data_IF_135914317984
#
_entry.id   IF_135914317984
#
_cell.length_a   1.000
_cell.length_b   1.000
_cell.length_c   1.000
_cell.angle_alpha   90.00
_cell.angle_beta   90.00
_cell.angle_gamma   90.00
#
_symmetry.space_group_name_H-M   'P 1'
#
loop_
_entity.id
_entity.type
_entity.pdbx_description
1 polymer ?
#
# COMPACT_ATOMS: atom_id res chain seq x y z
N UNK A 1 5.97 29.52 0.18
CA UNK A 1 5.73 28.68 0.46
C UNK A 1 4.57 28.22 -0.93
N UNK A 2 4.97 26.97 -1.27
CA UNK A 2 3.66 26.69 -1.95
C UNK A 2 2.97 26.15 -0.71
N UNK A 3 1.56 26.58 -0.75
CA UNK A 3 0.61 25.80 -0.33
C UNK A 3 0.30 23.80 -0.34
N UNK A 4 0.78 23.30 0.28
CA UNK A 4 0.44 21.73 -0.38
C UNK A 4 -0.75 21.57 0.38
N UNK A 5 -1.50 21.00 -0.85
CA UNK A 5 -3.02 20.45 -1.03
C UNK A 5 -3.20 18.97 -0.59
N UNK A 6 -4.08 18.65 0.00
CA UNK A 6 -4.31 17.48 0.16
C UNK A 6 -4.26 16.42 -0.45
N UNK A 7 -3.75 14.84 -0.69
CA UNK A 7 -3.42 14.20 -1.53
C UNK A 7 -3.74 13.09 -1.88
N UNK A 8 -4.63 12.31 -2.15
CA UNK A 8 -5.49 11.05 -2.09
C UNK A 8 -4.01 10.03 -2.99
N UNK A 9 -3.53 8.96 -2.68
CA UNK A 9 -2.86 8.12 -3.36
C UNK A 9 -3.40 6.86 -2.93
N UNK A 10 -3.03 5.95 -4.17
CA UNK A 10 -2.62 4.39 -3.83
C UNK A 10 -1.00 4.07 -3.34
N UNK A 11 -1.18 3.59 -2.01
CA UNK A 11 -0.21 3.60 -1.04
C UNK A 11 0.65 1.85 -0.92
N UNK A 12 -0.77 1.02 -1.44
CA UNK A 12 -0.29 -0.68 -1.51
C UNK A 12 -1.18 -0.99 -2.38
N UNK A 13 -0.92 -2.27 -3.92
CA UNK A 13 -1.33 -2.81 -4.16
C UNK A 13 -0.88 -4.19 -4.53
N UNK A 14 -2.53 -5.18 -4.00
CA UNK A 14 -1.88 -6.15 -4.60
C UNK A 14 -3.13 -7.04 -5.20
N UNK A 15 -2.32 -7.85 -6.83
CA UNK A 15 -3.76 -8.50 -7.19
C UNK A 15 -2.66 -9.53 -7.90
N UNK A 16 -3.63 -10.74 -8.52
CA UNK A 16 -3.27 -11.69 -9.26
C UNK A 16 -3.90 -11.86 -10.86
N UNK A 17 -3.23 -12.26 -11.89
CA UNK A 17 -3.00 -12.09 -12.67
C UNK A 17 -3.25 -13.84 -13.23
N UNK A 18 -4.92 -14.88 -13.65
CA UNK A 18 -4.57 -16.00 -13.52
C UNK A 18 -4.25 -16.52 -15.34
N UNK A 19 -3.87 -17.86 -15.26
CA UNK A 19 -2.89 -18.27 -16.48
C UNK A 19 -2.23 -17.65 -17.06
N UNK A 20 -0.92 -16.83 -16.22
CA UNK A 20 -0.05 -15.66 -16.49
C UNK A 20 1.52 -16.45 -16.26
N UNK A 21 2.57 -15.61 -16.91
CA UNK A 21 3.58 -16.07 -17.08
C UNK A 21 4.15 -14.50 -16.48
N UNK A 22 5.57 -14.70 -15.97
CA UNK A 22 5.84 -13.62 -15.41
C UNK A 22 6.20 -12.67 -16.74
N UNK A 23 6.98 -13.14 -17.45
CA UNK A 23 7.02 -11.92 -18.47
C UNK A 23 5.90 -11.43 -19.28
N UNK A 24 4.78 -11.75 -19.32
CA UNK A 24 3.40 -11.70 -19.96
C UNK A 24 2.92 -10.42 -18.93
N UNK A 25 3.06 -10.61 -17.60
CA UNK A 25 2.74 -10.01 -16.22
C UNK A 25 3.58 -8.25 -16.48
N UNK A 26 4.76 -8.83 -16.44
CA UNK A 26 5.94 -7.61 -16.86
C UNK A 26 5.60 -6.83 -18.40
N UNK A 27 6.02 -7.26 -19.09
CA UNK A 27 5.26 -6.38 -20.47
C UNK A 27 4.25 -6.14 -20.91
N UNK A 28 3.45 -6.81 -20.29
CA UNK A 28 1.89 -6.55 -21.31
C UNK A 28 0.89 -5.72 -20.01
N UNK A 29 1.63 -6.07 -18.84
CA UNK A 29 0.44 -5.46 -17.39
C UNK A 29 1.30 -4.40 -16.98
N UNK A 30 2.41 -4.84 -16.59
CA UNK A 30 3.14 -3.47 -15.62
C UNK A 30 3.62 -2.18 -16.77
N UNK A 31 3.78 -2.81 -17.73
CA UNK A 31 4.66 -2.22 -19.07
C UNK A 31 6.10 -2.10 -18.56
N UNK A 32 7.16 -2.64 -18.08
CA UNK A 32 7.85 -3.10 -17.78
C UNK A 32 8.65 -3.95 -18.23
N UNK A 33 9.99 -4.13 -19.28
CA UNK A 33 10.63 -4.66 -19.94
C UNK A 33 10.96 -6.14 -18.60
N UNK A 34 10.55 -7.59 -18.73
CA UNK A 34 10.80 -8.65 -18.15
C UNK A 34 12.43 -8.51 -17.97
N UNK A 35 13.08 -7.99 -18.68
CA UNK A 35 14.58 -8.17 -18.38
C UNK A 35 14.82 -7.33 -17.21
N UNK A 36 14.19 -6.13 -16.91
CA UNK A 36 14.49 -5.25 -16.07
C UNK A 36 14.12 -6.03 -14.32
N UNK A 37 14.02 -7.31 -14.31
CA UNK A 37 13.45 -7.60 -13.22
C UNK A 37 14.41 -9.01 -13.25
N UNK A 38 14.91 -9.03 -11.84
CA UNK A 38 16.23 -9.93 -11.34
C UNK A 38 15.27 -10.47 -10.88
N UNK A 39 15.93 -11.86 -10.26
CA UNK A 39 15.40 -13.17 -9.70
C UNK A 39 16.09 -12.37 -8.29
N UNK A 40 14.93 -12.74 -7.36
CA UNK A 40 15.57 -12.07 -5.62
C UNK A 40 16.17 -13.58 -5.68
N UNK A 41 17.31 -13.56 -4.84
CA UNK A 41 17.98 -14.55 -3.94
C UNK A 41 17.11 -14.41 -2.45
N UNK A 42 15.79 -14.13 -2.60
CA UNK A 42 14.69 -14.58 -1.49
C UNK A 42 14.85 -16.11 -1.54
N UNK A 43 15.12 -16.59 0.09
CA UNK A 43 15.15 -18.09 -0.19
C UNK A 43 13.36 -17.85 0.39
N UNK A 44 12.46 -18.37 -0.70
CA UNK A 44 11.24 -18.50 -1.11
C UNK A 44 10.29 -16.83 -0.85
N UNK A 45 9.05 -17.26 -1.46
CA UNK A 45 8.03 -16.25 -1.25
C UNK A 45 7.59 -15.56 -0.07
N UNK A 46 7.17 -14.62 1.03
CA UNK A 46 6.89 -14.71 1.95
C UNK A 46 5.13 -14.86 1.74
N UNK A 47 4.79 -15.35 0.30
CA UNK A 47 3.24 -16.11 0.41
C UNK A 47 3.97 -17.65 0.79
N UNK A 48 3.21 -18.25 1.35
CA UNK A 48 3.51 -19.65 1.33
C UNK A 48 2.86 -20.64 0.05
N UNK A 49 2.06 -20.36 -0.72
CA UNK A 49 1.99 -20.92 -1.91
C UNK A 49 2.56 -20.59 -2.79
N UNK A 50 3.66 -19.20 -3.52
CA UNK A 50 4.63 -19.21 -4.25
C UNK A 50 6.09 -19.48 -4.06
N UNK A 51 6.68 -20.07 -5.05
CA UNK A 51 7.93 -20.95 -4.78
C UNK A 51 8.96 -20.07 -5.56
N UNK A 52 8.48 -19.11 -6.58
CA UNK A 52 9.56 -18.29 -7.16
C UNK A 52 8.51 -16.69 -7.09
N UNK A 53 10.21 -16.15 -6.96
CA UNK A 53 9.71 -14.20 -7.23
C UNK A 53 10.57 -13.47 -7.60
N UNK A 54 10.62 -12.75 -8.88
CA UNK A 54 11.18 -11.84 -9.71
C UNK A 54 11.03 -10.69 -8.76
N UNK A 55 11.93 -9.14 -8.27
CA UNK A 55 11.20 -8.03 -8.69
C UNK A 55 12.34 -6.99 -9.26
N UNK A 56 11.37 -5.87 -9.61
CA UNK A 56 12.09 -4.91 -10.21
C UNK A 56 11.53 -3.50 -8.93
N UNK A 57 12.69 -3.87 -8.33
CA UNK A 57 12.83 -2.28 -7.57
C UNK A 57 11.70 -2.98 -6.39
N UNK A 58 11.27 -2.11 -6.13
CA UNK A 58 9.50 -2.68 -5.16
C UNK A 58 8.77 -2.99 -5.24
N UNK A 59 8.63 -3.52 -6.53
CA UNK A 59 7.57 -4.16 -7.74
C UNK A 59 7.53 -5.82 -7.61
N UNK A 60 7.38 -6.70 -7.21
CA UNK A 60 7.64 -8.17 -7.15
C UNK A 60 6.60 -8.81 -7.59
N UNK A 61 6.40 -9.76 -8.33
CA UNK A 61 5.92 -10.60 -9.19
C UNK A 61 6.14 -12.47 -8.56
N UNK A 62 5.57 -13.20 -8.02
CA UNK A 62 5.60 -14.23 -7.30
C UNK A 62 4.82 -15.29 -8.07
N UNK A 63 5.77 -16.53 -8.53
CA UNK A 63 4.74 -17.79 -9.01
C UNK A 63 4.49 -19.32 -8.33
N UNK A 64 4.14 -19.67 -8.60
CA UNK A 64 3.60 -21.14 -7.87
C UNK A 64 3.84 -22.06 -9.00
N UNK A 65 4.67 -23.25 -8.90
CA UNK A 65 4.31 -24.63 -9.84
C UNK A 65 3.01 -24.83 -9.84
N UNK A 66 2.29 -24.84 -8.63
CA UNK A 66 0.97 -25.52 -8.64
C UNK A 66 -0.38 -25.05 -9.19
N UNK A 67 0.18 -23.32 -9.04
CA UNK A 67 -1.25 -22.47 -9.31
C UNK A 67 -0.69 -21.78 -10.99
N UNK A 68 -1.23 -21.51 -12.07
CA UNK A 68 -0.81 -21.00 -13.08
C UNK A 68 -1.43 -19.39 -12.88
N UNK A 69 -0.66 -18.79 -12.11
CA UNK A 69 -1.18 -17.45 -11.52
C UNK A 69 -0.11 -16.61 -11.07
N UNK A 70 -0.08 -15.64 -11.42
CA UNK A 70 1.09 -14.56 -11.22
C UNK A 70 0.54 -13.39 -9.98
N UNK A 71 0.87 -13.17 -8.60
CA UNK A 71 0.78 -12.58 -7.54
C UNK A 71 1.50 -11.07 -7.97
N UNK A 72 1.29 -10.11 -7.99
CA UNK A 72 1.98 -8.48 -8.05
C UNK A 72 1.77 -8.25 -6.80
N UNK A 73 2.67 -7.76 -6.10
CA UNK A 73 2.79 -7.33 -4.97
C UNK A 73 3.52 -5.39 -5.36
N UNK A 74 2.84 -4.24 -5.03
CA UNK A 74 3.48 -3.35 -5.17
C UNK A 74 3.14 -2.66 -4.04
N UNK A 75 4.40 -2.46 -3.19
CA UNK A 75 4.26 -1.55 -1.93
C UNK A 75 4.25 0.15 -1.87
N UNK A 76 4.54 0.38 -0.82
CA UNK A 76 4.09 2.16 -0.83
C UNK A 76 5.41 2.92 -1.83
N UNK A 77 6.57 2.83 -1.45
CA UNK A 77 7.70 2.98 -2.53
C UNK A 77 7.18 2.68 -3.88
N UNK A 78 7.04 1.40 -3.79
CA UNK A 78 6.74 0.30 -5.29
C UNK A 78 5.87 1.45 -6.16
N UNK A 79 4.74 1.52 -5.22
CA UNK A 79 3.82 2.54 -6.08
C UNK A 79 4.14 3.90 -6.81
N UNK A 80 5.22 4.78 -5.52
CA UNK A 80 5.69 5.78 -6.28
C UNK A 80 6.70 5.19 -7.43
N UNK A 81 7.54 4.66 -7.42
CA UNK A 81 8.34 4.09 -8.25
C UNK A 81 7.67 4.05 -9.38
N UNK A 82 6.47 3.36 -9.53
CA UNK A 82 5.68 2.99 -10.73
C UNK A 82 4.76 3.79 -11.15
N UNK A 83 4.15 4.82 -10.78
CA UNK A 83 4.41 6.27 -10.98
C UNK A 83 5.35 6.74 -11.47
N UNK A 84 6.12 6.73 -10.88
CA UNK A 84 6.71 7.68 -11.62
C UNK A 84 7.87 7.02 -13.37
N UNK A 85 8.17 6.12 -13.12
CA UNK A 85 8.04 4.72 -14.40
C UNK A 85 6.86 4.92 -15.43
N UNK A 86 6.06 5.36 -14.85
CA UNK A 86 4.39 5.82 -16.03
C UNK A 86 4.30 6.66 -16.22
N UNK A 87 4.48 7.79 -15.74
CA UNK A 87 4.83 9.07 -15.65
C UNK A 87 4.52 9.21 -17.49
N UNK A 88 5.81 8.85 -17.76
CA UNK A 88 6.10 9.29 -19.01
C UNK A 88 4.85 8.48 -20.26
N UNK A 89 3.95 8.26 -19.91
CA UNK A 89 2.93 7.63 -20.46
C UNK A 89 1.72 8.65 -20.66
N UNK A 90 1.39 9.06 -21.69
CA UNK A 90 0.33 9.99 -21.51
C UNK A 90 -0.98 9.55 -21.09
N UNK A 91 -1.40 10.32 -20.47
CA UNK A 91 -2.93 9.91 -19.77
C UNK A 91 -2.88 8.31 -19.07
N UNK A 92 -2.00 7.91 -18.59
CA UNK A 92 -1.78 6.87 -17.46
C UNK A 92 -2.00 7.31 -16.50
N UNK A 93 -2.66 6.69 -15.69
CA UNK A 93 -3.42 7.13 -14.03
C UNK A 93 -4.01 5.31 -13.48
N UNK A 94 -4.19 5.32 -12.00
CA UNK A 94 -4.42 4.28 -11.39
C UNK A 94 -5.59 3.58 -11.83
N UNK A 95 -6.63 4.48 -11.91
CA UNK A 95 -8.51 3.86 -12.45
C UNK A 95 -7.76 3.06 -13.76
N UNK A 96 -7.41 3.70 -14.54
CA UNK A 96 -7.51 2.83 -15.69
C UNK A 96 -6.42 1.71 -15.71
N UNK A 97 -5.64 1.55 -15.14
CA UNK A 97 -4.40 0.30 -14.42
C UNK A 97 -5.58 -0.43 -13.58
N UNK A 98 -5.93 -0.29 -12.87
CA UNK A 98 -7.32 -1.19 -12.48
C UNK A 98 -8.32 -1.97 -13.01
N UNK A 99 -8.59 -0.96 -13.82
CA UNK A 99 -9.77 -1.68 -14.61
C UNK A 99 -9.06 -2.49 -15.67
N UNK A 100 -7.89 -2.74 -15.85
CA UNK A 100 -7.12 -3.02 -17.02
C UNK A 100 -6.75 -4.29 -16.40
N UNK A 101 -6.44 -4.39 -15.19
CA UNK A 101 -6.57 -5.41 -14.29
C UNK A 101 -7.72 -6.25 -14.35
N UNK A 102 -9.03 -5.59 -14.07
CA UNK A 102 -10.01 -6.56 -13.56
C UNK A 102 -10.38 -7.02 -15.12
N UNK A 103 -10.40 -6.51 -16.40
CA UNK A 103 -10.60 -7.02 -17.67
C UNK A 103 -9.64 -8.06 -17.79
N UNK A 104 -8.91 -8.34 -17.22
CA UNK A 104 -8.12 -9.94 -17.47
C UNK A 104 -8.60 -10.63 -16.49
N UNK A 105 -8.94 -10.51 -16.03
CA UNK A 105 -10.09 -11.14 -14.93
C UNK A 105 -8.98 -11.53 -13.31
N UNK A 106 -8.20 -10.11 -13.09
CA UNK A 106 -7.39 -10.48 -12.29
C UNK A 106 -7.85 -9.94 -10.82
N UNK A 107 -7.24 -10.29 -9.95
CA UNK A 107 -8.10 -10.21 -8.42
C UNK A 107 -7.49 -9.56 -7.84
N UNK A 108 -7.96 -8.14 -7.38
CA UNK A 108 -7.33 -7.45 -6.38
C UNK A 108 -7.58 -8.06 -5.41
N UNK A 109 -6.50 -8.42 -4.51
CA UNK A 109 -6.84 -9.10 -3.07
C UNK A 109 -5.88 -7.71 -1.62
N UNK A 110 -5.53 -6.86 -2.36
CA UNK A 110 -5.26 -6.19 -0.89
C UNK A 110 -5.19 -4.32 -2.09
N UNK A 111 -5.97 -3.85 -1.50
CA UNK A 111 -5.33 -1.89 -1.99
C UNK A 111 -5.28 -1.16 -0.71
N UNK A 112 -4.11 -0.24 -0.34
CA UNK A 112 -4.13 0.42 0.89
C UNK A 112 -4.57 1.94 0.14
N UNK A 113 -4.95 2.99 0.52
CA UNK A 113 -5.88 4.07 -0.23
C UNK A 113 -5.00 5.11 1.00
N UNK A 114 -4.40 6.39 0.65
CA UNK A 114 -3.52 6.77 1.71
C UNK A 114 -3.99 8.37 1.38
N UNK A 115 -4.55 8.57 2.12
CA UNK A 115 -5.22 10.94 2.21
C UNK A 115 -4.33 11.48 2.81
N UNK A 116 -3.09 12.14 2.66
CA UNK A 116 -2.46 12.86 3.07
C UNK A 116 -2.94 13.84 3.27
N UNK A 117 -3.17 14.82 4.52
CA UNK A 117 -3.76 15.94 4.68
C UNK A 117 -3.16 17.02 5.40
N UNK A 118 -2.70 18.15 4.56
CA UNK A 118 -2.25 19.20 5.04
C UNK A 118 -2.54 20.59 5.88
N UNK A 119 -3.88 20.51 5.92
CA UNK A 119 -4.73 22.10 5.91
C UNK A 119 -5.32 21.12 7.95
N UNK A 120 -5.89 22.26 8.14
CA UNK A 120 -6.20 21.95 9.72
C UNK A 120 -8.16 21.51 9.49
N UNK A 121 -8.12 21.00 8.57
CA UNK A 121 -9.58 20.53 7.97
C UNK A 121 -9.97 19.31 8.74
N UNK A 122 -8.92 18.32 9.57
CA UNK A 122 -9.68 17.36 10.12
C UNK A 122 -9.12 17.29 11.93
N UNK A 123 -9.75 16.88 12.00
CA UNK A 123 -9.85 16.97 13.93
C UNK A 123 -8.47 16.27 14.07
N UNK A 124 -7.82 16.81 15.31
CA UNK A 124 -6.10 16.36 15.21
C UNK A 124 -6.69 14.34 16.04
N UNK A 125 -5.60 14.23 15.81
CA UNK A 125 -5.26 12.86 16.68
C UNK A 125 -5.75 12.75 17.75
N UNK A 126 -5.69 13.30 19.03
CA UNK A 126 -6.19 13.63 20.13
C UNK A 126 -7.33 14.24 20.06
N UNK A 127 -7.56 14.97 19.28
CA UNK A 127 -9.32 15.19 19.07
C UNK A 127 -10.00 13.89 18.96
N UNK A 128 -10.13 13.43 18.13
CA UNK A 128 -10.35 11.88 17.76
C UNK A 128 -10.75 10.96 19.14
N UNK A 129 -9.25 10.96 19.67
CA UNK A 129 -9.25 9.97 21.10
C UNK A 129 -10.13 10.35 21.94
N UNK A 130 -10.79 11.69 21.99
CA UNK A 130 -11.60 12.47 23.02
C UNK A 130 -12.81 11.92 22.42
N UNK A 131 -13.42 12.18 21.10
CA UNK A 131 -14.90 11.25 20.81
C UNK A 131 -14.79 10.04 20.88
N UNK A 132 -14.55 9.32 20.49
CA UNK A 132 -13.98 8.03 20.91
C UNK A 132 -14.37 7.80 22.49
N UNK A 133 -13.41 8.69 23.37
CA UNK A 133 -14.07 8.33 24.95
C UNK A 133 -14.84 8.38 24.91
N UNK A 134 -15.56 9.74 24.61
CA UNK A 134 -17.03 10.02 25.11
C UNK A 134 -18.17 9.29 24.28
N UNK A 135 -17.79 8.32 22.91
CA UNK A 135 -18.65 7.33 22.66
C UNK A 135 -19.44 8.59 21.31
N UNK A 136 -18.55 9.43 20.88
CA UNK A 136 -19.26 10.14 20.20
C UNK A 136 -18.73 9.99 18.46
N UNK A 137 -17.76 9.13 18.03
CA UNK A 137 -16.95 8.84 16.84
C UNK A 137 -18.24 8.24 16.50
N UNK A 138 -18.75 8.25 15.24
CA UNK A 138 -19.76 7.66 14.46
C UNK A 138 -19.38 6.89 13.39
N UNK A 139 -19.05 5.60 13.54
CA UNK A 139 -18.36 4.70 12.54
C UNK A 139 -19.09 3.30 12.24
N UNK A 140 -18.87 2.59 10.80
CA UNK A 140 -19.72 1.32 11.12
C UNK A 140 -19.02 0.84 11.90
N UNK A 141 -17.25 0.91 12.21
CA UNK A 141 -16.86 -0.10 12.58
C UNK A 141 -17.10 -0.29 14.74
N UNK A 142 -16.86 -1.28 15.03
CA UNK A 142 -16.61 -1.54 16.87
C UNK A 142 -15.82 -1.83 17.39
N UNK A 143 -14.90 -1.64 16.51
CA UNK A 143 -13.45 -2.35 17.08
C UNK A 143 -12.30 -0.79 16.78
N UNK A 144 -11.21 -0.70 17.92
CA UNK A 144 -10.41 0.64 17.57
C UNK A 144 -9.06 0.01 18.45
N UNK A 145 -7.87 0.77 18.08
CA UNK A 145 -6.65 0.31 18.65
C UNK A 145 -5.96 1.51 18.60
N UNK A 146 -5.35 1.67 19.47
CA UNK A 146 -4.98 2.84 19.99
C UNK A 146 -3.21 2.26 19.88
N UNK A 147 -2.25 2.65 19.30
CA UNK A 147 -0.75 1.99 19.46
C UNK A 147 0.05 3.59 19.72
N UNK A 148 0.80 3.45 20.74
CA UNK A 148 2.31 4.17 21.00
C UNK A 148 3.09 3.82 21.10
N UNK A 149 4.47 4.74 19.99
CA UNK A 149 5.68 4.03 19.98
C UNK A 149 6.09 5.06 20.94
N UNK A 150 7.73 4.57 21.46
CA UNK A 150 8.35 5.60 22.46
C UNK A 150 9.92 5.27 22.32
N UNK A 151 10.67 5.83 22.74
CA UNK A 151 11.81 5.48 23.08
C UNK A 151 12.07 4.47 24.52
N UNK A 152 12.80 3.43 24.48
CA UNK A 152 12.67 2.84 25.77
C UNK A 152 13.63 3.59 26.62
N UNK A 153 14.95 4.59 26.50
CA UNK A 153 15.98 5.16 27.03
C UNK A 153 15.18 6.19 28.18
N UNK A 154 14.21 6.95 27.24
CA UNK A 154 13.46 8.04 28.17
C UNK A 154 11.93 8.30 28.14
N UNK A 155 11.49 7.09 27.98
CA UNK A 155 9.40 7.15 27.78
C UNK A 155 9.02 8.16 26.78
N UNK A 156 10.20 8.67 25.80
CA UNK A 156 9.22 9.68 25.32
C UNK A 156 8.49 9.13 24.31
N UNK A 157 7.00 9.43 24.54
CA UNK A 157 6.15 8.88 22.99
C UNK A 157 6.75 9.88 21.86
N UNK A 158 7.17 8.44 20.91
CA UNK A 158 8.08 9.04 19.29
C UNK A 158 6.88 9.23 18.30
N UNK A 159 5.41 8.45 18.73
CA UNK A 159 4.87 8.19 17.52
C UNK A 159 3.35 7.24 17.82
N UNK A 160 2.47 8.19 17.48
CA UNK A 160 0.71 8.05 18.07
C UNK A 160 0.17 7.68 16.17
N UNK A 161 -0.41 6.61 16.58
CA UNK A 161 -1.43 5.86 15.85
C UNK A 161 -3.37 5.86 16.55
N UNK A 162 -3.73 5.64 15.54
CA UNK A 162 -5.06 5.46 15.88
C UNK A 162 -5.45 4.53 14.51
N UNK A 163 -5.88 3.02 14.93
CA UNK A 163 -6.61 2.10 13.92
C UNK A 163 -8.04 2.21 14.33
N UNK A 164 -8.76 1.96 13.61
CA UNK A 164 -10.62 1.77 13.43
C UNK A 164 -10.83 0.80 12.32
N UNK A 165 -11.79 -0.32 13.35
CA UNK A 165 -11.94 -1.41 12.07
C UNK A 165 -11.27 -2.85 12.64
N UNK A 166 -11.50 -3.58 11.26
CA UNK A 166 -10.25 -5.12 11.56
C UNK A 166 -9.98 -5.38 10.07
N UNK A 167 -9.81 -6.08 9.54
CA UNK A 167 -9.89 -6.97 8.86
C UNK A 167 -10.79 -7.27 8.30
N UNK A 168 -11.16 -7.13 6.86
CA UNK A 168 -10.68 -6.47 5.80
C UNK A 168 -10.68 -5.48 5.76
N UNK A 169 -11.36 -4.39 6.50
CA UNK A 169 -11.49 -2.76 6.57
C UNK A 169 -11.07 -2.17 7.08
N UNK A 170 -9.67 -1.63 7.67
CA UNK A 170 -9.12 -0.84 8.67
C UNK A 170 -8.41 0.71 7.79
N UNK A 171 -9.09 1.58 8.76
CA UNK A 171 -8.84 3.05 8.95
C UNK A 171 -7.28 3.29 9.88
N UNK A 172 -6.53 4.05 9.26
CA UNK A 172 -5.24 3.77 10.10
C UNK A 172 -4.62 5.73 9.81
N UNK A 173 -4.85 6.37 10.99
CA UNK A 173 -4.92 7.87 11.22
C UNK A 173 -3.39 8.52 12.27
N UNK A 174 -2.81 8.36 11.74
CA UNK A 174 -1.54 8.77 12.28
C UNK A 174 -0.68 10.14 11.98
N UNK A 175 0.29 10.95 13.04
CA UNK A 175 0.65 12.14 12.38
C UNK A 175 1.87 11.71 11.84
N UNK A 176 2.05 12.01 10.63
CA UNK A 176 3.30 11.98 9.74
C UNK A 176 4.18 12.83 9.59
N UNK A 177 4.20 14.05 10.61
CA UNK A 177 5.34 14.97 10.90
C UNK A 177 6.18 13.85 12.29
N UNK A 178 5.03 13.51 13.16
CA UNK A 178 6.04 12.76 13.87
C UNK A 178 6.76 11.57 13.74
N UNK A 179 6.24 11.02 12.76
CA UNK A 179 6.79 9.42 12.15
C UNK A 179 8.16 9.62 11.25
N UNK A 180 8.31 10.73 11.00
CA UNK A 180 9.28 11.36 9.79
C UNK A 180 10.35 11.78 10.43
N UNK A 181 10.39 11.66 12.07
CA UNK A 181 11.64 12.50 12.59
C UNK A 181 12.25 11.42 13.46
N UNK A 182 11.35 9.86 13.36
CA UNK A 182 12.23 8.66 13.72
C UNK A 182 12.74 8.03 12.81
N UNK A 183 12.60 8.10 11.46
CA UNK A 183 13.85 7.33 10.22
C UNK A 183 15.23 8.69 9.70
#
# INVERSE_FOLDING_TARGET
>A
MEQKSNKCLIDYLRFSIPNSTFSYVANNILGIEYSEFSSSDLKGSPYPTYDFSVSFSNIKLHSSKTHYNILVDISGQGCRQYEEYMCRLEGWHWQKFIYSILNLNGIITRIDLALDIFDDSTPSLKALEEYIARGQLCTKSYKYMKINSGRILDGQVTGRALYIGASPQILRIYDKKQERKDN
#
